data_IF_107876101342
#
_entry.id   IF_107876101342
#
_cell.length_a   1.000
_cell.length_b   1.000
_cell.length_c   1.000
_cell.angle_alpha   90.00
_cell.angle_beta   90.00
_cell.angle_gamma   90.00
#
_symmetry.space_group_name_H-M   'P 1'
#
loop_
_entity.id
_entity.type
_entity.pdbx_description
1 polymer ?
#
# COMPACT_ATOMS: atom_id res chain seq x y z
N UNK A 1 24.62 14.94 3.07
CA UNK A 1 25.95 14.99 1.89
C UNK A 1 25.56 16.20 1.72
N UNK A 2 26.79 16.94 2.09
CA UNK A 2 27.07 18.47 1.62
C UNK A 2 27.33 18.85 0.02
N UNK A 3 27.66 18.20 -0.70
CA UNK A 3 28.13 17.89 -2.35
C UNK A 3 27.26 17.56 -2.82
N UNK A 4 26.22 16.92 -2.68
CA UNK A 4 24.80 16.17 -3.04
C UNK A 4 23.60 17.15 -2.80
N UNK A 5 23.96 17.91 -1.72
CA UNK A 5 22.64 18.71 -0.95
C UNK A 5 21.01 17.37 -0.83
N UNK A 6 22.12 16.63 0.15
CA UNK A 6 20.77 15.57 -0.11
C UNK A 6 21.13 15.09 1.63
N UNK A 7 19.68 15.01 2.22
CA UNK A 7 19.82 14.21 3.72
C UNK A 7 20.25 12.68 3.60
N UNK A 8 20.58 12.27 4.65
CA UNK A 8 20.99 10.83 5.23
C UNK A 8 21.14 10.83 6.58
N UNK A 9 19.89 9.69 6.91
CA UNK A 9 20.10 9.12 7.74
C UNK A 9 20.92 8.37 8.74
N UNK A 10 21.78 8.62 9.57
CA UNK A 10 22.87 8.24 10.30
C UNK A 10 22.85 7.41 12.05
N UNK A 11 22.85 5.95 11.35
CA UNK A 11 22.54 5.54 12.75
C UNK A 11 23.93 4.94 13.39
N UNK A 12 24.25 5.52 14.53
CA UNK A 12 25.75 5.19 15.44
C UNK A 12 25.63 4.40 16.28
N UNK A 13 26.38 3.04 16.26
CA UNK A 13 26.41 2.23 17.59
C UNK A 13 27.93 2.23 18.03
N UNK A 14 27.82 2.28 19.57
CA UNK A 14 29.03 1.77 20.31
C UNK A 14 29.48 0.31 20.11
N UNK A 15 31.05 -0.44 19.62
CA UNK A 15 31.28 -0.68 19.66
C UNK A 15 31.25 -1.69 20.53
N UNK A 16 30.88 -1.37 22.15
CA UNK A 16 30.94 -1.59 23.31
C UNK A 16 29.29 -2.07 23.77
N UNK A 17 28.41 -1.73 22.73
CA UNK A 17 26.89 -2.19 22.90
C UNK A 17 26.97 -3.80 22.82
N UNK A 18 26.09 -3.82 23.75
CA UNK A 18 25.81 -5.33 24.36
C UNK A 18 24.90 -6.51 23.23
N UNK A 19 24.65 -5.82 21.98
CA UNK A 19 23.99 -6.09 20.74
C UNK A 19 24.57 -5.47 19.91
N UNK A 20 26.14 -5.18 19.84
CA UNK A 20 26.60 -4.99 18.36
C UNK A 20 26.71 -5.92 17.19
N UNK A 21 26.73 -6.90 17.58
CA UNK A 21 26.96 -7.71 16.39
C UNK A 21 25.84 -8.27 15.86
N UNK A 22 24.65 -8.04 16.14
CA UNK A 22 23.34 -8.06 16.10
C UNK A 22 22.98 -7.36 15.07
N UNK A 23 23.55 -6.33 15.87
CA UNK A 23 22.75 -4.62 14.96
C UNK A 23 23.99 -4.90 13.49
N UNK A 24 25.00 -5.34 13.93
CA UNK A 24 25.92 -5.60 12.41
C UNK A 24 25.58 -6.07 11.59
N UNK A 25 24.86 -7.37 11.95
CA UNK A 25 24.49 -8.50 10.41
C UNK A 25 22.87 -8.18 10.41
N UNK A 26 22.03 -7.47 11.09
CA UNK A 26 20.85 -6.93 10.71
C UNK A 26 21.62 -5.75 9.83
N UNK A 27 22.18 -4.98 9.68
CA UNK A 27 22.31 -3.83 8.80
C UNK A 27 23.35 -4.54 7.51
N UNK A 28 23.47 -5.35 7.59
CA UNK A 28 24.00 -6.53 6.27
C UNK A 28 22.84 -6.86 5.60
N UNK A 29 21.72 -7.49 6.34
CA UNK A 29 20.32 -8.23 5.54
C UNK A 29 19.77 -6.45 4.94
N UNK A 30 19.85 -6.03 5.89
CA UNK A 30 19.36 -4.46 5.60
C UNK A 30 19.67 -3.89 4.24
N UNK A 31 20.71 -4.14 3.84
CA UNK A 31 21.57 -3.66 3.05
C UNK A 31 21.54 -4.41 1.53
N UNK A 32 20.58 -5.54 1.43
CA UNK A 32 20.29 -6.37 0.09
C UNK A 32 18.53 -6.10 -0.01
N UNK A 33 18.04 -5.41 0.68
CA UNK A 33 16.89 -4.81 1.02
C UNK A 33 16.54 -3.99 -0.01
N UNK A 34 15.82 -4.20 -1.36
CA UNK A 34 15.55 -2.89 -2.86
C UNK A 34 14.01 -3.35 -3.16
N UNK A 35 12.94 -2.32 -1.98
CA UNK A 35 11.69 -1.98 -2.05
C UNK A 35 11.37 -0.46 -2.07
N UNK A 36 10.62 -0.05 -2.62
CA UNK A 36 10.01 1.58 -2.21
C UNK A 36 8.74 1.25 -0.83
N UNK A 37 9.43 2.27 -0.29
CA UNK A 37 9.00 2.23 0.91
C UNK A 37 10.17 1.26 2.29
N UNK A 38 10.99 0.74 1.88
CA UNK A 38 12.75 0.66 2.81
C UNK A 38 13.39 1.69 2.48
N UNK A 39 13.91 2.15 3.62
CA UNK A 39 15.40 3.12 3.63
C UNK A 39 16.56 2.09 2.47
N UNK A 40 16.54 2.64 1.82
CA UNK A 40 18.13 2.04 0.74
C UNK A 40 19.38 2.56 2.03
N UNK A 41 20.41 1.45 2.15
CA UNK A 41 21.33 2.06 2.76
C UNK A 41 22.53 1.73 1.54
N UNK A 42 23.06 3.22 2.17
CA UNK A 42 24.06 4.13 1.16
C UNK A 42 25.25 2.67 1.70
N UNK A 43 25.64 3.52 2.86
CA UNK A 43 27.17 2.91 3.38
C UNK A 43 26.58 2.09 4.46
N UNK A 44 27.73 1.42 5.06
CA UNK A 44 28.45 0.53 6.65
C UNK A 44 29.71 0.78 6.62
N UNK A 45 30.06 1.84 7.66
CA UNK A 45 31.52 2.32 7.94
C UNK A 45 31.13 1.97 9.47
N UNK A 46 32.78 1.95 9.87
CA UNK A 46 33.62 1.86 11.67
C UNK A 46 34.63 2.26 12.16
N UNK A 47 34.61 3.05 12.69
CA UNK A 47 36.15 3.17 13.19
C UNK A 47 36.78 2.45 14.57
N UNK A 48 37.48 2.98 15.22
CA UNK A 48 37.77 2.38 16.47
C UNK A 48 36.72 2.13 17.58
N UNK A 49 35.80 2.89 17.69
CA UNK A 49 34.46 2.51 18.60
C UNK A 49 32.87 2.81 18.31
N UNK A 50 33.30 2.81 17.52
CA UNK A 50 31.46 3.16 16.72
C UNK A 50 31.23 2.23 15.16
N UNK A 51 30.21 1.95 14.86
CA UNK A 51 29.66 1.51 13.96
C UNK A 51 28.46 2.22 13.12
N UNK A 52 28.47 2.50 11.86
CA UNK A 52 27.89 4.06 11.18
C UNK A 52 26.80 2.92 10.17
N UNK A 53 25.58 2.81 10.27
CA UNK A 53 24.64 2.24 9.00
C UNK A 53 24.11 3.82 8.53
N UNK A 54 24.85 4.12 7.25
CA UNK A 54 23.98 5.38 6.50
C UNK A 54 23.02 4.66 5.31
N UNK A 55 22.17 5.59 5.91
CA UNK A 55 20.72 5.43 4.89
C UNK A 55 20.00 6.39 4.32
N UNK A 56 18.72 6.16 3.68
CA UNK A 56 17.78 7.10 3.09
C UNK A 56 17.57 7.71 4.23
N UNK A 57 17.50 8.58 4.11
CA UNK A 57 16.27 9.58 5.24
C UNK A 57 15.22 9.90 4.36
N UNK A 58 13.96 9.01 5.33
CA UNK A 58 12.94 8.86 4.72
C UNK A 58 11.74 10.02 5.08
N UNK A 59 11.42 11.19 4.15
CA UNK A 59 10.86 12.41 4.63
C UNK A 59 9.40 12.02 4.85
N UNK A 60 8.49 12.33 6.13
CA UNK A 60 7.20 11.90 6.54
C UNK A 60 7.05 12.23 8.34
N UNK A 61 5.85 12.06 8.76
CA UNK A 61 5.69 11.98 10.11
C UNK A 61 5.07 10.28 10.50
N UNK A 62 5.45 10.07 11.54
CA UNK A 62 4.96 8.30 11.91
C UNK A 62 3.26 8.63 12.29
N UNK A 63 3.30 7.24 11.87
CA UNK A 63 1.66 6.54 12.07
C UNK A 63 1.40 7.12 13.40
N UNK A 64 1.77 6.86 14.54
CA UNK A 64 1.52 7.44 16.06
C UNK A 64 1.02 8.80 16.08
N UNK A 65 2.38 9.78 15.58
CA UNK A 65 2.59 11.28 15.60
C UNK A 65 0.86 11.27 14.70
N UNK A 66 0.81 11.35 13.85
CA UNK A 66 -0.14 11.35 13.18
C UNK A 66 -1.77 11.11 13.78
N UNK A 67 -1.48 9.89 14.26
CA UNK A 67 -3.04 9.42 15.12
C UNK A 67 -3.09 10.52 16.05
N UNK A 68 -2.16 11.01 16.76
CA UNK A 68 -2.14 11.67 18.08
C UNK A 68 -2.65 13.32 17.80
N UNK A 69 -2.13 13.20 16.69
CA UNK A 69 -2.26 14.85 16.14
C UNK A 69 -3.32 15.50 15.80
N UNK A 70 -3.86 14.28 14.79
CA UNK A 70 -5.11 14.58 13.94
C UNK A 70 -6.60 13.46 14.24
N UNK A 71 -6.48 12.36 15.28
CA UNK A 71 -6.89 11.81 15.47
C UNK A 71 -7.21 10.10 15.20
N UNK A 72 -8.15 9.11 15.38
CA UNK A 72 -8.17 8.14 14.56
C UNK A 72 -8.64 7.99 13.03
N UNK A 73 -8.10 7.36 12.10
CA UNK A 73 -8.12 7.25 10.82
C UNK A 73 -9.84 6.34 10.61
N UNK A 74 -10.56 7.02 9.37
CA UNK A 74 -11.70 6.37 8.85
C UNK A 74 -11.36 4.73 8.36
N UNK A 75 -11.85 4.39 8.41
CA UNK A 75 -12.36 2.83 8.10
C UNK A 75 -11.20 2.26 6.77
N UNK A 76 -11.88 3.73 5.30
CA UNK A 76 -11.08 3.44 4.34
C UNK A 76 -9.90 3.82 4.29
N UNK A 77 -8.75 4.54 5.18
CA UNK A 77 -7.86 4.71 5.38
C UNK A 77 -6.82 3.86 6.07
N UNK A 78 -7.79 3.29 6.72
CA UNK A 78 -6.91 2.27 7.78
C UNK A 78 -6.66 1.15 7.00
N UNK A 79 -7.48 0.42 5.99
CA UNK A 79 -7.43 -0.16 5.01
C UNK A 79 -6.56 -0.23 3.82
N UNK A 80 -6.43 1.18 3.21
CA UNK A 80 -5.80 1.64 2.23
C UNK A 80 -4.27 1.69 2.88
N UNK A 81 -4.10 2.23 4.08
CA UNK A 81 -2.65 1.71 4.89
C UNK A 81 -2.00 0.32 5.56
N UNK A 82 -3.00 -0.72 5.94
CA UNK A 82 -3.09 -1.67 5.91
C UNK A 82 -2.19 -2.79 4.85
N UNK A 83 -2.98 -2.25 4.02
CA UNK A 83 -3.14 -2.97 2.21
C UNK A 83 -1.21 -2.79 2.12
N UNK A 84 -0.70 -1.37 1.92
CA UNK A 84 0.76 -1.20 1.66
C UNK A 84 1.40 -1.40 2.74
N UNK A 85 1.20 -1.41 4.04
CA UNK A 85 2.10 -2.65 5.05
C UNK A 85 2.25 -4.28 4.85
N UNK A 86 0.93 -4.59 4.60
CA UNK A 86 0.82 -5.76 4.38
C UNK A 86 2.24 -6.26 2.83
N UNK A 87 1.70 -5.26 1.77
CA UNK A 87 3.12 -5.40 0.84
C UNK A 87 4.13 -5.12 1.43
N UNK A 88 4.63 -4.48 2.30
CA UNK A 88 6.06 -3.66 2.66
C UNK A 88 6.51 -5.65 3.48
N UNK A 89 5.77 -5.89 4.07
CA UNK A 89 5.79 -7.23 5.38
C UNK A 89 5.73 -8.58 4.43
N UNK A 90 5.39 -8.32 3.25
CA UNK A 90 5.14 -9.49 2.65
C UNK A 90 6.50 -9.87 1.47
N UNK A 91 6.80 -8.26 1.47
CA UNK A 91 8.18 -8.46 0.46
C UNK A 91 9.26 -9.18 1.32
N UNK A 92 9.31 -8.22 2.78
CA UNK A 92 10.10 -8.99 3.47
C UNK A 92 10.33 -10.58 4.00
N UNK A 93 8.95 -11.30 4.12
CA UNK A 93 8.94 -12.41 4.27
C UNK A 93 9.19 -13.48 2.83
N UNK A 94 9.90 -12.79 1.72
CA UNK A 94 9.96 -13.19 0.46
C UNK A 94 11.23 -12.81 -0.39
N UNK A 95 11.96 -11.64 0.38
CA UNK A 95 13.23 -11.46 -0.52
C UNK A 95 14.09 -11.83 -0.48
N UNK A 96 14.40 -13.03 0.76
CA UNK A 96 15.68 -13.86 0.67
C UNK A 96 14.80 -15.39 1.14
N UNK A 97 15.93 -16.40 1.03
CA UNK A 97 15.62 -17.94 1.40
C UNK A 97 14.81 -17.99 2.39
N UNK A 98 14.93 -17.66 3.28
CA UNK A 98 14.50 -17.56 4.68
C UNK A 98 13.92 -16.11 4.89
N UNK A 99 12.38 -16.23 5.43
CA UNK A 99 11.56 -15.07 6.03
C UNK A 99 12.62 -14.19 6.16
N UNK A 100 12.55 -12.70 6.30
CA UNK A 100 12.98 -11.97 7.12
C UNK A 100 11.91 -11.27 7.89
N UNK A 101 11.89 -11.49 9.30
CA UNK A 101 10.67 -10.89 10.04
C UNK A 101 11.11 -9.57 10.51
N UNK A 102 10.63 -8.73 10.49
CA UNK A 102 10.71 -7.60 11.24
C UNK A 102 10.51 -7.19 13.13
N UNK A 103 9.70 -8.57 13.56
CA UNK A 103 9.37 -8.34 15.13
C UNK A 103 8.98 -7.34 16.04
N UNK A 104 9.35 -6.00 15.12
CA UNK A 104 8.93 -4.86 15.64
C UNK A 104 8.36 -3.44 15.49
N UNK A 105 7.26 -4.03 14.07
CA UNK A 105 6.24 -3.41 13.86
C UNK A 105 5.41 -2.99 14.98
N UNK A 106 5.31 -0.99 14.58
CA UNK A 106 4.84 -0.71 15.86
C UNK A 106 4.28 1.12 14.68
N UNK A 107 3.32 1.62 15.33
CA UNK A 107 3.37 3.04 14.33
C UNK A 107 3.92 3.92 14.30
N UNK A 108 5.42 3.59 15.55
CA UNK A 108 6.64 4.62 15.10
C UNK A 108 7.48 4.55 14.70
N UNK A 109 7.17 3.13 13.67
CA UNK A 109 8.54 2.34 12.60
C UNK A 109 7.43 2.52 11.29
N UNK A 110 6.31 3.23 11.31
CA UNK A 110 5.70 3.38 9.85
C UNK A 110 5.55 5.17 9.76
N UNK A 111 6.25 5.32 8.84
CA UNK A 111 5.80 7.05 7.94
C UNK A 111 5.30 6.98 7.19
N UNK A 112 4.35 8.16 7.14
CA UNK A 112 3.26 8.65 6.26
C UNK A 112 4.42 9.59 5.53
N UNK A 113 4.42 9.56 4.02
CA UNK A 113 4.53 10.93 3.51
C UNK A 113 3.74 10.63 1.75
N UNK A 114 3.01 11.48 1.45
CA UNK A 114 2.22 11.86 0.32
C UNK A 114 1.18 10.76 0.07
N UNK A 115 0.60 10.26 1.52
CA UNK A 115 -0.28 8.86 1.18
C UNK A 115 0.62 7.68 1.14
N UNK A 116 1.88 7.60 1.09
CA UNK A 116 2.40 6.32 0.79
C UNK A 116 3.07 5.60 2.04
N UNK A 117 3.29 4.71 2.42
CA UNK A 117 3.60 4.02 3.98
C UNK A 117 5.04 3.85 3.46
N UNK A 118 6.10 4.05 4.40
CA UNK A 118 7.58 3.50 4.40
C UNK A 118 7.51 3.37 5.97
N UNK A 119 8.24 1.97 5.98
CA UNK A 119 9.23 1.21 6.94
C UNK A 119 10.22 1.23 7.39
N UNK A 120 10.58 1.95 8.65
CA UNK A 120 12.06 1.96 9.14
C UNK A 120 12.15 1.32 10.18
N UNK A 121 13.43 1.39 10.73
CA UNK A 121 13.96 0.82 11.94
C UNK A 121 13.66 -0.76 11.99
N UNK A 122 14.76 -1.22 11.53
CA UNK A 122 15.08 -3.05 11.48
C UNK A 122 16.07 -3.38 12.28
N UNK A 123 16.29 -2.66 13.69
CA UNK A 123 17.21 -3.61 14.56
C UNK A 123 16.61 -4.37 15.00
N UNK A 124 15.30 -4.75 15.32
CA UNK A 124 15.00 -5.92 15.89
C UNK A 124 14.53 -7.24 14.20
N UNK A 125 14.62 -6.87 13.22
CA UNK A 125 14.43 -7.51 12.21
C UNK A 125 15.88 -8.68 12.07
N UNK A 126 15.49 -9.92 11.24
CA UNK A 126 15.77 -10.78 11.26
C UNK A 126 15.44 -12.38 10.63
N UNK A 127 16.01 -13.24 10.12
CA UNK A 127 15.56 -14.60 9.48
C UNK A 127 15.06 -15.07 10.40
N UNK A 128 14.17 -16.29 10.31
CA UNK A 128 13.23 -16.46 11.39
C UNK A 128 13.60 -18.18 11.85
N UNK A 129 15.09 -18.21 11.58
CA UNK A 129 15.79 -18.88 12.32
C UNK A 129 16.57 -18.27 13.33
N UNK A 130 17.34 -17.90 13.14
CA UNK A 130 17.98 -16.78 14.16
C UNK A 130 17.13 -15.96 14.98
N UNK A 131 15.96 -15.45 14.26
CA UNK A 131 15.26 -14.66 15.48
C UNK A 131 14.72 -15.67 16.40
N UNK A 132 14.17 -16.77 16.38
CA UNK A 132 13.75 -17.91 16.77
C UNK A 132 14.77 -18.43 18.02
N UNK A 133 16.27 -18.43 18.04
CA UNK A 133 17.45 -18.64 19.07
C UNK A 133 17.34 -17.43 19.63
N UNK A 134 17.32 -16.30 19.58
CA UNK A 134 17.69 -15.35 20.54
C UNK A 134 17.02 -15.39 21.89
N UNK A 135 18.09 -15.04 22.87
CA UNK A 135 17.69 -15.39 24.32
C UNK A 135 17.13 -14.13 24.56
N UNK A 136 17.08 -12.74 24.30
CA UNK A 136 16.00 -11.51 24.51
C UNK A 136 15.37 -11.67 23.73
N UNK A 137 13.94 -11.72 23.83
CA UNK A 137 13.06 -10.86 22.41
C UNK A 137 12.51 -9.45 23.27
N UNK A 138 12.25 -8.77 22.21
CA UNK A 138 11.96 -7.52 22.37
C UNK A 138 10.46 -7.03 21.74
N UNK A 139 9.51 -6.52 22.13
CA UNK A 139 8.38 -6.18 21.86
C UNK A 139 7.59 -5.02 22.19
N UNK A 140 7.50 -4.29 21.51
CA UNK A 140 6.21 -2.87 21.80
C UNK A 140 5.03 -3.34 22.03
N UNK A 141 4.48 -3.23 23.52
CA UNK A 141 3.39 -3.38 24.53
C UNK A 141 2.18 -3.31 22.91
N UNK A 142 1.49 -3.81 23.43
CA UNK A 142 0.01 -3.73 22.38
C UNK A 142 0.64 -4.33 20.81
N UNK A 143 1.35 -4.15 20.46
CA UNK A 143 1.89 -4.48 18.93
C UNK A 143 2.54 -6.12 18.69
N UNK A 144 3.28 -6.09 19.61
CA UNK A 144 3.84 -7.57 20.16
C UNK A 144 2.80 -8.76 20.20
N UNK A 145 3.33 -9.88 19.34
CA UNK A 145 2.56 -10.82 19.53
C UNK A 145 2.61 -11.80 20.60
N UNK A 146 1.78 -12.43 21.52
CA UNK A 146 1.70 -13.56 22.34
C UNK A 146 3.77 -14.56 22.55
N UNK A 147 3.79 -14.94 21.34
CA UNK A 147 5.09 -15.93 21.08
C UNK A 147 6.35 -15.21 21.52
N UNK A 148 6.53 -13.35 21.59
CA UNK A 148 7.31 -12.74 21.46
C UNK A 148 7.92 -12.45 23.26
N UNK A 149 7.11 -12.95 24.07
CA UNK A 149 7.04 -13.06 25.60
C UNK A 149 7.48 -14.39 26.23
N UNK A 150 7.72 -15.46 24.74
CA UNK A 150 8.40 -16.68 25.40
C UNK A 150 9.40 -17.13 24.87
N UNK A 151 10.78 -17.39 25.17
CA UNK A 151 11.58 -18.18 24.35
C UNK A 151 11.50 -19.41 23.64
N UNK A 152 10.59 -20.32 23.92
CA UNK A 152 10.53 -21.62 24.01
C UNK A 152 9.11 -22.08 22.62
N UNK A 153 9.26 -20.69 21.77
CA UNK A 153 8.26 -20.52 20.90
C UNK A 153 8.69 -20.32 19.58
N UNK A 154 9.00 -21.38 18.59
CA UNK A 154 8.98 -20.51 17.12
C UNK A 154 8.64 -19.41 16.39
N UNK A 155 8.89 -18.23 16.23
CA UNK A 155 8.93 -16.97 15.54
C UNK A 155 8.76 -17.49 13.37
N UNK A 156 7.77 -17.04 13.43
CA UNK A 156 7.33 -17.10 12.09
C UNK A 156 6.94 -15.71 11.52
N UNK A 157 6.60 -16.08 10.16
CA UNK A 157 6.08 -14.93 9.33
C UNK A 157 4.34 -14.50 10.10
N UNK A 158 3.78 -15.02 10.72
CA UNK A 158 2.29 -14.85 11.37
C UNK A 158 2.54 -13.89 12.97
N UNK A 159 3.94 -14.24 13.52
CA UNK A 159 4.17 -13.50 14.42
C UNK A 159 4.21 -11.81 14.02
N UNK A 160 4.93 -11.14 12.95
CA UNK A 160 4.35 -10.08 12.05
C UNK A 160 2.70 -9.70 11.54
N UNK A 161 2.01 -10.72 11.38
CA UNK A 161 0.60 -10.60 11.06
C UNK A 161 -0.01 -10.00 12.55
N UNK A 162 0.07 -10.46 13.44
CA UNK A 162 -0.34 -9.77 14.47
C UNK A 162 -0.17 -8.44 14.93
N UNK A 163 1.27 -7.77 14.82
CA UNK A 163 1.12 -6.88 15.17
C UNK A 163 0.53 -5.86 14.03
N UNK A 164 0.70 -6.51 12.43
CA UNK A 164 -0.36 -5.27 11.13
C UNK A 164 -1.85 -5.34 12.01
N UNK A 165 -2.28 -6.50 12.66
CA UNK A 165 -3.64 -6.15 13.55
C UNK A 165 -3.77 -5.72 14.64
N UNK A 166 -2.61 -5.13 15.18
CA UNK A 166 -2.95 -4.05 16.12
C UNK A 166 -2.48 -2.72 15.69
N UNK A 167 -1.73 -2.42 14.82
CA UNK A 167 -1.45 -1.17 13.74
C UNK A 167 -2.91 -1.18 13.33
N UNK A 168 -3.78 -1.95 12.21
CA UNK A 168 -4.94 -1.52 11.71
C UNK A 168 -6.14 -1.34 13.55
N UNK A 169 -5.84 -1.87 14.58
CA UNK A 169 -6.72 -1.49 15.59
C UNK A 169 -5.85 0.48 15.76
N UNK A 170 -5.06 0.56 16.11
CA UNK A 170 -4.49 1.75 16.47
C UNK A 170 -4.75 2.63 15.79
N UNK A 171 -4.72 2.42 14.67
CA UNK A 171 -5.34 3.40 13.07
C UNK A 171 -7.08 3.75 13.42
N UNK A 172 -7.30 2.56 13.78
CA UNK A 172 -9.14 2.96 14.02
C UNK A 172 -9.61 3.48 15.05
N UNK A 173 -9.08 3.31 16.33
CA UNK A 173 -8.97 3.74 17.55
C UNK A 173 -8.30 4.86 18.30
N UNK A 174 -7.10 4.76 17.63
CA UNK A 174 -5.96 6.03 18.47
C UNK A 174 -5.23 5.35 19.35
N UNK A 175 -5.53 4.08 19.74
CA UNK A 175 -4.91 3.70 20.61
C UNK A 175 -4.81 1.94 20.52
N UNK A 176 -3.55 1.62 21.28
CA UNK A 176 -2.89 -0.17 21.56
C UNK A 176 -3.52 -0.43 22.44
N UNK A 177 -4.19 -0.19 23.53
CA UNK A 177 -4.87 -0.64 24.65
C UNK A 177 -5.99 -1.55 24.25
N UNK A 178 -6.10 -2.88 24.95
CA UNK A 178 -7.07 -3.79 24.86
C UNK A 178 -8.51 -3.33 25.67
N UNK A 179 -9.61 -3.11 24.45
CA UNK A 179 -10.96 -2.89 25.06
C UNK A 179 -11.38 -1.39 25.51
N UNK A 180 -10.48 -0.57 24.96
CA UNK A 180 -11.06 0.77 24.39
C UNK A 180 -11.48 1.14 23.05
N UNK A 181 -12.08 0.49 22.64
CA UNK A 181 -12.67 0.12 21.45
C UNK A 181 -14.42 0.67 21.56
N UNK A 182 -14.71 1.57 22.96
CA UNK A 182 -16.19 1.92 22.36
C UNK A 182 -16.29 3.39 23.04
N UNK A 183 -14.85 4.19 23.26
CA UNK A 183 -14.73 5.38 23.45
C UNK A 183 -14.82 6.15 22.18
N UNK A 184 -14.26 6.23 21.09
CA UNK A 184 -14.45 7.07 19.82
C UNK A 184 -14.78 7.46 18.91
N UNK A 185 -16.01 7.01 19.02
CA UNK A 185 -17.33 7.33 18.25
C UNK A 185 -17.60 7.25 16.58
N UNK A 186 -16.31 5.93 16.40
CA UNK A 186 -15.84 5.58 15.72
C UNK A 186 -16.74 4.61 14.66
N UNK A 187 -17.58 3.87 13.87
CA UNK A 187 -18.37 2.86 13.43
C UNK A 187 -17.16 1.90 12.39
N UNK A 188 -16.50 0.84 13.16
CA UNK A 188 -16.00 -0.01 12.47
C UNK A 188 -16.57 -1.11 11.70
N UNK A 189 -16.40 -1.34 10.10
CA UNK A 189 -17.42 -2.41 9.84
C UNK A 189 -17.01 -3.83 10.22
N UNK A 190 -18.08 -4.96 10.77
CA UNK A 190 -18.19 -6.64 11.03
C UNK A 190 -16.51 -6.99 10.29
N UNK A 191 -16.65 -7.03 8.99
CA UNK A 191 -15.81 -7.41 8.24
C UNK A 191 -14.74 -7.42 8.61
N UNK A 192 -14.36 -5.94 9.01
CA UNK A 192 -12.74 -5.24 9.53
C UNK A 192 -12.21 -5.63 10.90
N UNK A 193 -13.79 -5.60 11.86
CA UNK A 193 -12.91 -6.04 12.91
C UNK A 193 -13.04 -7.78 12.94
N UNK A 194 -13.53 -8.52 11.88
CA UNK A 194 -13.19 -9.84 12.16
C UNK A 194 -11.60 -10.03 11.23
N UNK A 195 -11.10 -9.62 10.95
CA UNK A 195 -9.98 -9.38 10.11
C UNK A 195 -8.93 -8.77 11.21
N UNK A 196 -9.47 -8.14 12.13
CA UNK A 196 -8.47 -7.48 13.29
C UNK A 196 -8.17 -8.54 14.18
N UNK A 197 -9.43 -9.18 14.57
CA UNK A 197 -9.34 -9.90 15.66
C UNK A 197 -9.32 -11.39 15.17
N UNK A 198 -8.83 -11.27 14.06
CA UNK A 198 -8.02 -13.30 13.31
C UNK A 198 -6.48 -12.70 13.51
N UNK A 199 -6.65 -11.41 13.02
CA UNK A 199 -4.68 -10.91 12.88
C UNK A 199 -4.39 -11.12 14.36
N UNK A 200 -4.80 -10.58 15.58
CA UNK A 200 -4.52 -11.08 16.68
C UNK A 200 -5.17 -11.97 17.49
N UNK A 201 -5.35 -12.89 16.95
CA UNK A 201 -5.36 -14.31 17.83
C UNK A 201 -4.36 -14.75 18.36
N UNK A 202 -4.16 -15.43 19.90
CA UNK A 202 -3.20 -15.38 20.59
C UNK A 202 -2.18 -16.91 19.97
N UNK A 203 -3.20 -17.77 19.46
CA UNK A 203 -2.70 -18.64 18.83
C UNK A 203 -2.48 -18.69 17.23
N UNK A 204 -1.26 -18.82 17.04
CA UNK A 204 -0.64 -18.22 15.23
C UNK A 204 -1.25 -18.68 14.80
N UNK A 205 -1.61 -20.10 14.57
CA UNK A 205 -2.19 -21.33 13.93
C UNK A 205 -3.68 -20.40 13.09
N UNK A 206 -4.25 -20.08 14.16
CA UNK A 206 -5.56 -19.24 13.98
C UNK A 206 -5.43 -17.77 12.90
N UNK A 207 -4.57 -16.88 12.77
CA UNK A 207 -4.34 -16.02 12.14
C UNK A 207 -4.16 -16.42 10.46
N UNK A 208 -3.93 -15.35 9.62
CA UNK A 208 -3.45 -15.23 8.17
C UNK A 208 -2.11 -15.95 8.46
N UNK A 209 -1.87 -16.67 7.15
CA UNK A 209 -0.86 -17.45 7.03
C UNK A 209 0.42 -16.77 6.44
N UNK A 210 -0.39 -15.79 5.64
CA UNK A 210 0.85 -14.50 4.96
C UNK A 210 -0.03 -13.52 4.69
N UNK A 211 0.79 -12.05 4.95
CA UNK A 211 1.09 -11.01 4.58
C UNK A 211 -0.25 -10.85 3.57
N UNK A 212 -0.09 -11.03 2.09
CA UNK A 212 -0.68 -11.66 1.22
C UNK A 212 -2.24 -12.00 1.42
N UNK A 213 -2.11 -13.00 2.06
CA UNK A 213 -3.69 -13.28 2.39
C UNK A 213 -4.27 -12.42 3.03
N UNK A 214 -3.69 -11.65 4.17
CA UNK A 214 -4.18 -10.75 4.82
C UNK A 214 -4.58 -9.49 3.82
N UNK A 215 -3.63 -9.16 3.11
CA UNK A 215 -3.85 -7.79 1.95
C UNK A 215 -5.26 -8.31 1.44
N UNK A 216 -5.59 -9.60 0.65
CA UNK A 216 -6.57 -9.83 0.23
C UNK A 216 -7.83 -9.70 0.71
N UNK A 217 -7.99 -10.08 2.25
CA UNK A 217 -8.81 -10.20 3.15
C UNK A 217 -9.37 -8.51 3.40
N UNK A 218 -8.24 -7.48 3.48
CA UNK A 218 -8.66 -6.08 3.88
C UNK A 218 -9.32 -5.66 2.16
N UNK A 219 -8.67 -6.00 1.17
CA UNK A 219 -9.39 -5.60 -0.39
C UNK A 219 -10.87 -5.81 -0.52
N UNK A 220 -11.55 -7.42 0.31
CA UNK A 220 -12.69 -7.92 0.14
C UNK A 220 -13.67 -7.44 1.20
N UNK A 221 -12.95 -6.36 2.28
CA UNK A 221 -13.94 -6.05 3.25
C UNK A 221 -14.61 -4.76 2.97
N UNK A 222 -13.95 -3.88 1.97
CA UNK A 222 -13.90 -2.78 1.23
C UNK A 222 -15.04 -2.86 0.55
N UNK A 223 -14.85 -4.35 -0.68
CA UNK A 223 -15.38 -4.42 -1.78
C UNK A 223 -17.03 -5.28 -0.90
N UNK A 224 -17.22 -5.90 0.04
CA UNK A 224 -17.95 -6.62 0.59
C UNK A 224 -19.44 -5.66 1.37
N UNK A 225 -18.98 -4.09 2.06
CA UNK A 225 -19.70 -3.36 2.62
C UNK A 225 -20.16 -2.52 1.69
N UNK A 226 -19.66 -2.73 0.19
CA UNK A 226 -20.41 -1.97 -0.93
C UNK A 226 -21.88 -3.20 -1.56
N UNK A 227 -22.17 -3.61 -0.58
CA UNK A 227 -23.27 -4.88 -1.07
C UNK A 227 -24.30 -4.80 -0.11
N UNK A 228 -24.22 -3.56 1.21
CA UNK A 228 -25.10 -3.80 2.49
C UNK A 228 -25.66 -2.32 2.80
N UNK A 229 -24.88 -0.92 1.80
CA UNK A 229 -25.71 0.15 2.37
C UNK A 229 -25.76 0.43 0.64
N UNK A 230 -27.23 0.30 0.57
CA UNK A 230 -27.93 1.30 0.04
C UNK A 230 -28.38 2.82 0.40
N UNK A 231 -27.31 3.32 0.37
CA UNK A 231 -27.53 4.80 0.70
C UNK A 231 -26.55 5.76 -0.49
N UNK A 232 -27.11 6.64 -1.39
CA UNK A 232 -26.89 7.50 -2.21
C UNK A 232 -26.08 8.41 -2.31
N UNK A 233 -24.42 7.57 -2.21
CA UNK A 233 -23.11 8.65 -2.42
C UNK A 233 -23.11 8.21 -3.81
N UNK A 234 -22.91 8.62 -4.65
CA UNK A 234 -22.18 8.46 -5.89
C UNK A 234 -20.56 8.02 -5.93
N UNK A 235 -20.33 6.83 -5.99
CA UNK A 235 -18.59 6.05 -6.09
C UNK A 235 -18.23 6.73 -7.46
N UNK A 236 -17.24 7.83 -6.54
CA UNK A 236 -16.48 8.82 -7.18
C UNK A 236 -15.68 7.59 -7.97
N UNK A 237 -15.30 7.25 -9.41
CA UNK A 237 -14.21 6.93 -9.82
C UNK A 237 -12.83 7.71 -10.63
N UNK A 238 -11.97 6.97 -9.96
CA UNK A 238 -10.90 7.77 -9.87
C UNK A 238 -10.32 7.92 -11.26
N UNK A 239 -10.42 9.48 -12.02
CA UNK A 239 -10.21 9.85 -13.61
C UNK A 239 -9.08 10.66 -13.95
N UNK A 240 -8.27 9.08 -14.90
CA UNK A 240 -6.77 9.99 -14.72
C UNK A 240 -7.25 10.54 -16.77
N UNK A 241 -6.75 11.45 -16.77
CA UNK A 241 -6.82 12.16 -17.61
C UNK A 241 -5.13 11.92 -18.42
N UNK A 242 -5.32 11.97 -19.84
CA UNK A 242 -4.48 11.94 -21.16
C UNK A 242 -4.63 12.91 -21.71
N UNK A 243 -3.58 13.95 -22.30
CA UNK A 243 -3.69 13.98 -23.31
C UNK A 243 -2.14 14.73 -23.54
N UNK A 244 -1.16 14.87 -25.28
CA UNK A 244 -0.57 15.08 -25.40
C UNK A 244 -0.21 16.62 -26.12
N UNK A 245 0.75 17.03 -26.11
CA UNK A 245 1.17 18.44 -26.64
C UNK A 245 0.76 18.65 -28.16
N UNK A 246 1.41 17.41 -28.95
CA UNK A 246 1.58 17.06 -29.91
C UNK A 246 0.74 15.77 -31.03
N UNK A 247 0.82 16.02 -32.18
CA UNK A 247 0.28 14.57 -33.12
C UNK A 247 1.64 13.91 -32.99
N UNK A 248 1.42 13.07 -32.21
CA UNK A 248 2.25 11.39 -32.50
C UNK A 248 3.14 11.50 -31.32
N UNK A 249 2.60 12.56 -29.86
CA UNK A 249 3.18 12.32 -28.53
C UNK A 249 2.92 11.28 -27.72
N UNK A 250 2.09 10.07 -28.21
CA UNK A 250 2.03 8.83 -27.80
C UNK A 250 0.64 8.72 -26.65
N UNK A 251 0.28 9.82 -26.16
CA UNK A 251 -1.08 9.98 -25.40
C UNK A 251 -1.99 9.07 -25.70
N UNK A 252 -2.43 8.50 -26.57
CA UNK A 252 -3.37 6.97 -26.63
C UNK A 252 -2.74 5.68 -26.67
N UNK A 253 -1.50 5.72 -27.21
CA UNK A 253 -0.57 4.49 -26.86
C UNK A 253 -0.29 4.09 -24.95
N UNK A 254 0.13 5.63 -24.80
CA UNK A 254 -0.27 5.56 -23.20
C UNK A 254 -1.55 5.41 -22.47
N UNK A 255 -2.33 5.68 -22.90
CA UNK A 255 -3.66 5.40 -22.01
C UNK A 255 -4.37 4.11 -22.44
N UNK A 256 -4.06 3.40 -23.55
CA UNK A 256 -4.51 1.80 -23.81
C UNK A 256 -3.35 1.13 -23.02
N UNK A 257 -2.15 0.97 -22.76
CA UNK A 257 -1.17 1.00 -22.17
C UNK A 257 -1.66 0.62 -20.62
N UNK A 258 -2.23 1.51 -20.07
CA UNK A 258 -2.30 1.70 -18.83
C UNK A 258 -3.91 0.92 -18.36
N UNK A 259 -4.96 1.32 -19.52
CA UNK A 259 -5.75 0.54 -19.98
C UNK A 259 -5.47 -1.15 -19.53
N UNK A 260 -4.85 -1.40 -19.95
CA UNK A 260 -4.62 -3.22 -20.14
C UNK A 260 -3.50 -3.65 -19.00
N UNK A 261 -2.92 -2.52 -18.30
CA UNK A 261 -2.20 -3.04 -17.57
C UNK A 261 -3.27 -2.90 -16.13
N UNK A 262 -3.62 -1.72 -15.91
CA UNK A 262 -4.72 -2.02 -14.39
C UNK A 262 -5.96 -2.84 -14.58
N UNK A 263 -6.17 -3.42 -15.88
CA UNK A 263 -7.42 -4.62 -15.77
C UNK A 263 -6.63 -5.79 -15.33
N UNK A 264 -5.31 -6.43 -15.94
CA UNK A 264 -4.55 -7.18 -15.41
C UNK A 264 -4.36 -7.23 -14.36
N UNK A 265 -4.26 -6.06 -13.31
CA UNK A 265 -4.15 -5.63 -12.41
C UNK A 265 -5.47 -6.50 -11.60
N UNK A 266 -6.42 -6.94 -12.12
CA UNK A 266 -8.15 -6.80 -11.76
C UNK A 266 -8.56 -5.86 -11.35
N UNK A 267 -8.71 -4.47 -11.68
CA UNK A 267 -9.28 -3.10 -11.37
C UNK A 267 -9.79 -3.15 -12.49
N UNK A 268 -11.42 -2.58 -12.24
CA UNK A 268 -12.37 -2.38 -13.38
C UNK A 268 -12.23 -1.06 -13.64
N UNK A 269 -12.04 -0.73 -15.02
CA UNK A 269 -11.04 0.10 -15.93
C UNK A 269 -12.14 0.51 -17.54
N UNK A 270 -12.50 1.46 -17.50
CA UNK A 270 -12.94 1.98 -18.27
C UNK A 270 -12.15 2.80 -19.15
N UNK A 271 -11.64 2.44 -20.26
CA UNK A 271 -11.03 3.41 -21.39
C UNK A 271 -12.25 4.40 -21.87
N UNK A 272 -12.30 6.37 -21.90
CA UNK A 272 -12.68 6.37 -22.59
C UNK A 272 -12.20 7.53 -24.15
N UNK A 273 -12.29 7.25 -24.69
CA UNK A 273 -11.92 7.80 -25.89
C UNK A 273 -12.53 9.60 -25.60
N UNK A 274 -11.94 10.32 -25.58
CA UNK A 274 -12.68 11.91 -25.80
C UNK A 274 -11.79 12.58 -27.03
N UNK A 275 -11.10 11.71 -27.78
CA UNK A 275 -10.96 12.53 -29.11
C UNK A 275 -11.58 11.95 -30.39
N UNK A 276 -11.33 12.60 -31.85
CA UNK A 276 -11.86 11.76 -32.76
C UNK A 276 -11.54 11.30 -33.84
N UNK A 277 -10.38 10.40 -32.47
CA UNK A 277 -9.88 9.82 -33.63
C UNK A 277 -10.09 8.51 -34.61
N UNK A 278 -10.90 7.66 -33.76
CA UNK A 278 -11.51 7.17 -33.61
C UNK A 278 -10.56 5.21 -33.34
N UNK A 279 -9.85 5.85 -32.51
CA UNK A 279 -8.85 4.76 -31.93
C UNK A 279 -9.33 3.11 -31.74
N UNK A 280 -10.55 3.53 -30.91
CA UNK A 280 -11.27 2.36 -30.32
C UNK A 280 -11.74 1.56 -31.56
N UNK A 281 -12.53 2.08 -32.28
CA UNK A 281 -12.90 1.62 -33.57
C UNK A 281 -12.22 0.71 -34.16
N UNK A 282 -11.06 1.18 -35.36
CA UNK A 282 -10.09 0.61 -35.81
C UNK A 282 -8.94 -0.34 -34.48
N UNK A 283 -9.08 0.02 -34.00
CA UNK A 283 -8.83 -1.29 -32.64
C UNK A 283 -9.67 -2.82 -32.81
N UNK A 284 -11.13 -2.81 -32.89
CA UNK A 284 -12.01 -3.49 -32.94
C UNK A 284 -11.78 -4.13 -33.97
N UNK A 285 -11.74 -3.53 -34.96
CA UNK A 285 -12.13 -4.05 -36.22
C UNK A 285 -10.40 -4.78 -36.87
N UNK A 286 -9.51 -4.81 -36.02
CA UNK A 286 -8.31 -4.86 -36.13
C UNK A 286 -8.12 -6.64 -35.64
N UNK A 287 -8.87 -6.62 -34.69
CA UNK A 287 -8.72 -7.66 -33.22
C UNK A 287 -9.89 -8.85 -33.57
N UNK A 288 -10.77 -8.37 -34.65
CA UNK A 288 -11.84 -9.45 -35.14
C UNK A 288 -12.52 -10.37 -34.13
N UNK A 289 -12.76 -10.12 -32.52
CA UNK A 289 -13.70 -10.74 -31.92
C UNK A 289 -13.75 -9.30 -30.97
N UNK A 290 -14.21 -8.28 -31.26
CA UNK A 290 -14.57 -7.07 -30.41
C UNK A 290 -16.42 -7.32 -30.23
N UNK A 291 -16.77 -7.41 -28.52
CA UNK A 291 -18.37 -7.76 -28.42
C UNK A 291 -18.43 -5.57 -28.13
N UNK A 292 -19.83 -5.67 -28.50
CA UNK A 292 -20.15 -4.02 -27.87
C UNK A 292 -21.14 -3.99 -27.17
N UNK A 293 -21.44 -3.54 -25.89
CA UNK A 293 -22.48 -3.79 -24.97
C UNK A 293 -24.00 -3.10 -25.39
N UNK A 294 -25.25 -3.48 -24.91
CA UNK A 294 -25.93 -1.98 -24.94
C UNK A 294 -25.98 -1.23 -24.52
N UNK A 295 -24.63 -0.77 -24.04
CA UNK A 295 -24.40 0.85 -24.23
C UNK A 295 -23.45 1.59 -24.47
N UNK A 296 -23.08 0.31 -25.42
CA UNK A 296 -21.93 0.61 -26.68
C UNK A 296 -20.58 1.19 -26.56
N UNK A 297 -20.19 -0.09 -25.33
CA UNK A 297 -19.10 -0.20 -24.96
C UNK A 297 -18.72 -1.59 -25.35
N UNK A 298 -17.07 -1.07 -25.66
CA UNK A 298 -16.14 -2.29 -26.52
C UNK A 298 -15.80 -3.25 -25.74
N UNK A 299 -16.14 -4.37 -25.64
CA UNK A 299 -14.91 -5.46 -25.24
C UNK A 299 -14.24 -5.82 -26.22
N UNK A 300 -12.57 -5.07 -25.90
CA UNK A 300 -11.81 -5.91 -26.63
C UNK A 300 -10.22 -6.35 -25.50
N UNK A 301 -9.64 -7.45 -25.93
CA UNK A 301 -9.17 -8.07 -25.17
C UNK A 301 -8.96 -8.10 -23.58
N UNK A 302 -10.14 -8.18 -22.96
CA UNK A 302 -10.48 -8.04 -21.68
C UNK A 302 -10.72 -6.81 -21.54
N UNK A 303 -10.39 -5.71 -21.86
CA UNK A 303 -10.79 -4.01 -21.65
C UNK A 303 -12.06 -3.49 -22.09
N UNK A 304 -12.67 -2.93 -21.47
CA UNK A 304 -13.84 -1.99 -21.51
C UNK A 304 -13.74 -0.66 -21.96
N UNK A 305 -13.69 -0.60 -23.54
CA UNK A 305 -13.72 0.33 -24.20
C UNK A 305 -14.73 1.46 -24.96
N UNK A 306 -14.87 2.50 -24.74
CA UNK A 306 -15.89 3.47 -24.99
C UNK A 306 -15.37 4.53 -26.20
N UNK A 307 -15.74 4.37 -27.49
CA UNK A 307 -15.31 5.51 -28.26
C UNK A 307 -15.82 6.40 -28.03
N UNK A 308 -15.49 7.62 -29.24
CA UNK A 308 -16.02 8.68 -29.29
C UNK A 308 -17.27 8.90 -30.04
N UNK A 309 -18.49 9.05 -29.29
CA UNK A 309 -19.68 9.06 -29.90
C UNK A 309 -20.41 10.85 -29.88
N UNK A 310 -19.03 11.46 -29.91
CA UNK A 310 -19.85 13.08 -30.07
C UNK A 310 -20.05 13.58 -28.18
N UNK A 311 -20.46 14.89 -28.65
CA UNK A 311 -20.02 15.53 -26.92
C UNK A 311 -22.03 15.41 -26.66
N UNK A 312 -23.19 15.42 -27.61
CA UNK A 312 -24.44 14.88 -27.01
C UNK A 312 -24.63 13.64 -26.32
N UNK A 313 -23.44 12.67 -26.42
CA UNK A 313 -23.48 10.98 -25.54
C UNK A 313 -23.13 11.39 -24.60
N UNK A 314 -23.98 11.90 -23.88
CA UNK A 314 -23.67 11.64 -21.55
C UNK A 314 -23.75 9.88 -21.79
N UNK A 315 -22.90 9.08 -21.46
CA UNK A 315 -23.25 7.90 -20.84
C UNK A 315 -22.79 7.88 -19.30
N UNK A 316 -23.74 7.45 -18.61
CA UNK A 316 -23.54 7.48 -17.34
C UNK A 316 -22.54 6.44 -16.73
N UNK A 317 -21.41 6.33 -16.58
CA UNK A 317 -20.61 5.72 -16.46
C UNK A 317 -20.12 5.50 -14.96
N UNK A 318 -20.38 7.09 -14.18
CA UNK A 318 -19.68 7.10 -13.01
C UNK A 318 -19.47 5.85 -11.97
N UNK A 319 -20.62 4.88 -11.51
CA UNK A 319 -20.86 4.35 -10.40
C UNK A 319 -20.44 3.03 -10.84
N UNK A 320 -19.90 2.31 -11.78
CA UNK A 320 -19.38 0.89 -12.32
C UNK A 320 -18.28 0.50 -12.35
N UNK A 321 -17.56 1.50 -12.60
CA UNK A 321 -15.73 1.82 -12.79
C UNK A 321 -15.14 2.22 -11.87
N UNK A 322 -13.89 1.43 -11.48
CA UNK A 322 -13.15 1.97 -10.52
C UNK A 322 -11.85 3.10 -10.64
N UNK A 323 -11.74 3.11 -11.87
CA UNK A 323 -10.71 4.03 -12.98
C UNK A 323 -11.52 4.19 -14.12
N UNK A 324 -11.71 5.27 -14.49
CA UNK A 324 -12.18 5.92 -16.05
C UNK A 324 -10.84 6.59 -16.64
N UNK A 325 -10.18 6.20 -17.35
CA UNK A 325 -8.75 6.76 -18.49
C UNK A 325 -9.94 7.75 -19.76
N UNK A 326 -9.69 8.51 -19.27
CA UNK A 326 -9.78 9.49 -20.48
C UNK A 326 -8.85 10.07 -21.19
N UNK A 327 -8.42 9.76 -22.75
CA UNK A 327 -7.99 10.35 -23.56
C UNK A 327 -8.29 10.94 -24.55
N UNK A 328 -7.87 12.50 -24.27
CA UNK A 328 -8.16 13.21 -25.03
C UNK A 328 -7.47 13.76 -26.19
N UNK A 329 -6.12 12.69 -26.71
CA UNK A 329 -5.63 12.96 -27.81
C UNK A 329 -4.68 14.33 -28.06
N UNK A 330 -4.55 15.09 -28.39
CA UNK A 330 -3.94 16.18 -28.67
C UNK A 330 -4.79 17.66 -27.63
N UNK A 331 -5.85 17.49 -27.39
CA UNK A 331 -6.78 18.50 -26.81
C UNK A 331 -6.45 18.32 -25.37
N UNK A 332 -5.33 19.25 -25.24
CA UNK A 332 -5.07 19.40 -23.44
C UNK A 332 -5.91 20.61 -23.02
N UNK A 333 -6.36 21.47 -23.90
CA UNK A 333 -7.48 22.66 -23.32
C UNK A 333 -8.37 21.98 -22.43
N UNK A 334 -9.01 21.00 -23.51
CA UNK A 334 -10.01 20.49 -22.63
C UNK A 334 -9.95 18.97 -21.63
N UNK A 335 -9.09 18.90 -21.29
CA UNK A 335 -8.30 17.89 -20.76
C UNK A 335 -7.94 18.66 -19.23
N UNK A 336 -7.30 20.16 -19.55
CA UNK A 336 -7.40 20.96 -18.12
C UNK A 336 -8.88 21.01 -17.80
N UNK A 337 -9.84 21.36 -18.32
CA UNK A 337 -10.98 22.28 -17.99
C UNK A 337 -12.14 21.02 -17.23
N UNK A 338 -11.46 19.63 -17.75
CA UNK A 338 -12.23 18.34 -17.06
C UNK A 338 -11.39 18.11 -15.75
N UNK A 339 -10.34 18.27 -15.27
CA UNK A 339 -9.60 18.72 -14.07
C UNK A 339 -10.08 19.67 -13.21
N UNK A 340 -10.39 20.80 -14.02
CA UNK A 340 -10.54 21.76 -12.96
C UNK A 340 -12.20 21.64 -12.45
N UNK A 341 -13.07 21.12 -13.19
CA UNK A 341 -14.54 20.67 -13.12
C UNK A 341 -14.33 19.95 -11.58
N UNK A 342 -13.92 19.34 -10.90
CA UNK A 342 -13.37 18.16 -10.09
C UNK A 342 -12.81 18.51 -8.80
N UNK A 343 -12.19 19.75 -8.99
CA UNK A 343 -11.51 20.40 -7.71
C UNK A 343 -11.93 21.34 -6.68
N UNK A 344 -13.31 20.62 -6.75
CA UNK A 344 -14.23 20.90 -5.33
C UNK A 344 -14.57 19.50 -4.74
N UNK A 345 -13.51 19.42 -3.68
CA UNK A 345 -13.61 18.56 -2.91
C UNK A 345 -12.78 19.35 -1.50
#
# INVERSE_FOLDING_TARGET
>A
HLGLNEYRAIKCVPKTHKDYEEFRREALVLKELKYPGIPLVYDLEEDSHYFYLIEEYLEGNSLYDLIKDQGPFQERDAVRYGRQICSLVEYLHHSCDKPILHLDLQPKNLMIWKGTVQLIDFDHAGDSDSASLRKERYGTAGCAAPELYTTDQLLDQRTDIYAIGAILRFMLYGTLKAGAETDCGITVSGPLQNIIKKCMEPDRTKRYPSAKELELALERSVRGGRLISADNNAVSSLNIVIAGSTPGAGATHLAFGLCVYLTKMGIKVLYEERNQTGAVRRMAESTGGARIDGRGIYHIQGCLMKPWYGPAVKLDTNTEFEVVIKDFGTNWEEAGQTLKEKDHF
#
